data_IF_278656586915
#
_entry.id   IF_278656586915
#
_cell.length_a   1.000
_cell.length_b   1.000
_cell.length_c   1.000
_cell.angle_alpha   90.00
_cell.angle_beta   90.00
_cell.angle_gamma   90.00
#
_symmetry.space_group_name_H-M   'P 1'
#
loop_
_entity.id
_entity.type
_entity.pdbx_description
1 polymer ?
#
# COMPACT_ATOMS: atom_id res chain seq x y z
N UNK A 1 -2.17 -32.41 -60.60
CA UNK A 1 -2.18 -31.95 -59.59
C UNK A 1 -2.99 -30.78 -60.59
N UNK A 2 -3.58 -30.59 -59.88
CA UNK A 2 -4.62 -29.41 -60.35
C UNK A 2 -4.33 -27.95 -60.44
N UNK A 3 -3.64 -27.50 -61.13
CA UNK A 3 -3.34 -26.19 -61.75
C UNK A 3 -4.34 -24.87 -61.32
N UNK A 4 -5.01 -24.38 -60.87
CA UNK A 4 -6.40 -23.47 -60.97
C UNK A 4 -5.98 -21.98 -61.22
N UNK A 5 -6.25 -21.44 -62.28
CA UNK A 5 -5.99 -20.46 -63.34
C UNK A 5 -6.81 -19.39 -62.84
N UNK A 6 -6.46 -18.16 -61.79
CA UNK A 6 -7.29 -17.00 -61.11
C UNK A 6 -8.33 -16.42 -62.47
N UNK A 7 -9.17 -15.88 -61.71
CA UNK A 7 -9.97 -14.77 -62.96
C UNK A 7 -9.76 -13.37 -62.67
N UNK A 8 -9.38 -12.86 -63.88
CA UNK A 8 -9.07 -11.07 -64.29
C UNK A 8 -10.46 -10.63 -63.93
N UNK A 9 -10.27 -9.50 -62.65
CA UNK A 9 -10.71 -8.57 -62.45
C UNK A 9 -10.34 -6.87 -62.54
N UNK A 10 -11.83 -6.39 -63.77
CA UNK A 10 -12.00 -4.87 -63.77
C UNK A 10 -12.74 -3.92 -63.01
N UNK A 11 -12.16 -3.09 -62.62
CA UNK A 11 -12.54 -2.34 -61.79
C UNK A 11 -12.55 -1.15 -62.25
N UNK A 12 -13.91 -0.60 -62.42
CA UNK A 12 -14.71 0.24 -62.63
C UNK A 12 -14.57 1.45 -61.74
N UNK A 13 -14.24 2.51 -61.58
CA UNK A 13 -14.32 3.58 -61.10
C UNK A 13 -15.65 4.34 -61.60
N UNK A 14 -16.64 4.59 -60.83
CA UNK A 14 -17.46 5.89 -61.17
C UNK A 14 -17.57 6.80 -59.53
N UNK A 15 -17.12 8.27 -60.24
CA UNK A 15 -17.57 9.16 -59.11
C UNK A 15 -19.25 9.56 -58.61
N UNK A 16 -19.36 9.88 -57.38
CA UNK A 16 -20.03 10.37 -57.51
C UNK A 16 -20.35 11.51 -56.64
N UNK A 17 -20.41 12.79 -56.68
CA UNK A 17 -20.03 13.95 -55.84
C UNK A 17 -21.44 14.27 -54.99
N UNK A 18 -21.08 15.13 -53.72
CA UNK A 18 -22.23 15.65 -53.63
C UNK A 18 -23.45 15.32 -52.31
N UNK A 19 -23.95 15.89 -51.26
CA UNK A 19 -24.45 16.37 -50.51
C UNK A 19 -24.03 17.02 -48.94
N UNK A 20 -23.45 18.22 -48.73
CA UNK A 20 -24.03 18.68 -47.52
C UNK A 20 -24.89 18.66 -46.42
N UNK A 21 -24.67 19.10 -44.81
CA UNK A 21 -24.86 19.22 -43.62
C UNK A 21 -26.12 19.04 -42.72
N UNK A 22 -25.72 18.26 -41.73
CA UNK A 22 -26.58 18.78 -40.64
C UNK A 22 -25.46 17.77 -39.04
N UNK A 23 -24.83 18.64 -37.90
CA UNK A 23 -24.93 19.53 -37.47
C UNK A 23 -25.18 19.18 -36.09
N UNK A 24 -24.42 19.44 -35.11
CA UNK A 24 -24.71 18.78 -33.33
C UNK A 24 -23.95 17.82 -32.78
N UNK A 25 -23.56 17.68 -31.85
CA UNK A 25 -22.97 17.38 -30.49
C UNK A 25 -21.50 17.20 -30.63
N UNK A 26 -20.55 17.98 -30.33
CA UNK A 26 -18.77 17.88 -29.58
C UNK A 26 -19.29 18.33 -27.97
N UNK A 27 -20.11 17.59 -27.01
CA UNK A 27 -19.19 18.14 -25.65
C UNK A 27 -17.56 18.09 -25.40
N UNK A 28 -17.49 19.00 -25.15
CA UNK A 28 -15.63 19.15 -24.72
C UNK A 28 -16.04 18.95 -23.34
N UNK A 29 -15.13 18.03 -22.73
CA UNK A 29 -14.78 18.94 -21.33
C UNK A 29 -13.59 19.52 -21.45
N UNK A 30 -13.86 21.14 -21.49
CA UNK A 30 -12.86 21.94 -20.93
C UNK A 30 -12.46 22.11 -19.76
N UNK A 31 -11.18 21.89 -19.22
CA UNK A 31 -10.48 22.91 -18.33
C UNK A 31 -10.70 22.10 -17.01
N UNK A 32 -9.66 20.85 -16.48
CA UNK A 32 -9.63 20.78 -15.35
C UNK A 32 -7.91 21.46 -15.35
N UNK A 33 -8.02 22.69 -15.40
CA UNK A 33 -6.69 23.17 -14.84
C UNK A 33 -6.00 22.86 -13.53
N UNK A 34 -5.08 22.20 -13.52
CA UNK A 34 -4.19 21.24 -12.81
C UNK A 34 -3.45 22.80 -11.99
N UNK A 35 -3.94 23.37 -11.33
CA UNK A 35 -3.71 24.75 -10.52
C UNK A 35 -2.00 24.41 -9.88
N UNK A 36 -1.39 25.03 -10.43
CA UNK A 36 0.08 24.93 -10.29
C UNK A 36 0.43 25.69 -9.32
N UNK A 37 -0.42 26.24 -8.39
CA UNK A 37 0.20 27.25 -7.43
C UNK A 37 -0.58 26.96 -5.89
N UNK A 38 -0.45 25.38 -5.91
CA UNK A 38 -0.71 24.68 -4.08
C UNK A 38 0.73 24.52 -3.59
N UNK A 39 1.57 25.61 -4.25
CA UNK A 39 2.96 25.94 -3.39
C UNK A 39 2.70 26.82 -2.27
N UNK A 40 2.51 25.90 -1.03
CA UNK A 40 2.72 26.88 -0.25
C UNK A 40 3.98 27.26 0.38
N UNK A 41 5.13 27.83 -0.23
CA UNK A 41 6.48 28.40 0.82
C UNK A 41 6.28 28.97 2.20
N UNK A 42 7.18 28.70 2.92
CA UNK A 42 7.43 28.34 4.51
C UNK A 42 6.98 30.18 5.25
N UNK A 43 5.94 29.85 6.50
CA UNK A 43 6.16 30.93 7.26
C UNK A 43 7.14 30.81 8.56
N UNK A 44 8.27 31.65 8.61
CA UNK A 44 9.01 31.55 9.92
C UNK A 44 8.49 32.91 10.22
N UNK A 45 7.77 32.92 11.37
CA UNK A 45 8.35 33.83 12.91
C UNK A 45 6.96 34.19 13.41
N UNK A 46 7.67 33.72 14.59
CA UNK A 46 7.16 34.02 15.89
C UNK A 46 8.14 33.75 17.26
N UNK A 47 9.04 34.26 17.79
CA UNK A 47 9.85 34.20 18.71
C UNK A 47 8.99 35.38 19.69
N UNK A 48 8.49 34.99 20.61
CA UNK A 48 8.78 35.90 21.87
C UNK A 48 8.65 35.21 23.01
N UNK A 49 9.85 35.50 23.78
CA UNK A 49 9.88 34.46 25.24
C UNK A 49 9.92 35.18 26.18
N UNK A 50 9.19 34.51 27.35
CA UNK A 50 9.44 34.95 28.35
C UNK A 50 7.47 35.26 29.12
N UNK A 51 7.25 34.02 30.02
CA UNK A 51 7.22 34.09 31.31
C UNK A 51 7.12 33.00 31.89
N UNK A 52 7.82 32.41 33.00
CA UNK A 52 8.29 31.01 33.86
C UNK A 52 6.74 30.50 34.11
N UNK A 53 6.74 29.22 34.33
CA UNK A 53 6.65 28.84 35.84
C UNK A 53 6.83 26.99 35.95
N UNK A 54 7.78 27.09 37.12
CA UNK A 54 8.47 25.93 36.58
C UNK A 54 6.95 24.66 37.01
N UNK A 55 7.77 23.71 36.68
CA UNK A 55 7.16 22.39 37.35
C UNK A 55 8.41 21.01 36.67
N UNK A 56 9.62 20.84 37.57
CA UNK A 56 10.71 19.80 37.21
C UNK A 56 9.94 18.60 37.59
N UNK A 57 9.66 17.70 36.24
CA UNK A 57 9.44 16.21 36.28
C UNK A 57 10.45 15.43 35.49
N UNK A 58 11.23 15.29 35.77
CA UNK A 58 12.53 13.82 36.19
C UNK A 58 11.57 12.91 35.27
N UNK A 59 11.92 12.54 33.99
CA UNK A 59 11.48 11.01 33.28
C UNK A 59 12.05 10.42 33.05
N UNK A 60 12.11 9.54 34.31
CA UNK A 60 13.31 8.68 34.32
C UNK A 60 13.07 7.62 33.34
N UNK A 61 14.24 7.22 32.71
CA UNK A 61 14.62 6.27 31.24
C UNK A 61 14.62 5.25 32.37
N UNK A 62 13.72 4.47 32.54
CA UNK A 62 12.80 2.73 32.97
C UNK A 62 11.93 2.38 31.81
N UNK A 63 12.61 1.12 31.23
CA UNK A 63 12.39 0.17 31.22
C UNK A 63 11.42 -0.09 29.06
N UNK A 64 12.84 -0.19 28.27
CA UNK A 64 12.33 -0.73 26.88
C UNK A 64 11.67 -2.17 27.19
N UNK A 65 10.59 -2.49 26.99
CA UNK A 65 10.19 -3.75 26.62
C UNK A 65 11.05 -4.29 25.12
N UNK A 66 11.96 -4.77 25.35
CA UNK A 66 12.21 -6.04 24.07
C UNK A 66 10.99 -7.16 24.14
N UNK A 67 10.11 -7.06 23.20
CA UNK A 67 9.90 -8.24 22.57
C UNK A 67 8.68 -7.71 21.21
N UNK A 68 8.99 -7.26 20.55
CA UNK A 68 7.78 -7.21 19.14
C UNK A 68 7.05 -7.92 19.06
N UNK A 69 7.11 -9.35 19.46
CA UNK A 69 6.36 -10.41 19.47
C UNK A 69 4.86 -10.19 19.37
N UNK A 70 4.43 -9.40 20.60
CA UNK A 70 3.15 -8.90 21.51
C UNK A 70 2.22 -7.96 20.66
N UNK A 71 2.66 -7.31 19.60
CA UNK A 71 2.08 -6.39 18.80
C UNK A 71 1.36 -7.74 17.89
N UNK A 72 1.79 -8.47 17.20
CA UNK A 72 1.40 -9.49 15.93
C UNK A 72 0.88 -10.97 16.36
N UNK A 73 1.00 -11.00 17.86
CA UNK A 73 0.98 -12.45 17.97
C UNK A 73 0.72 -12.24 19.50
N UNK A 74 -0.48 -12.95 20.11
CA UNK A 74 -1.12 -12.63 21.84
C UNK A 74 -0.62 -11.64 22.93
N UNK A 75 -1.19 -10.86 22.80
CA UNK A 75 -1.28 -9.38 24.07
C UNK A 75 -2.71 -9.72 24.06
N UNK A 76 -3.37 -10.14 24.94
CA UNK A 76 -5.18 -9.53 25.34
C UNK A 76 -5.32 -8.24 26.12
N UNK A 77 -5.72 -7.72 24.95
CA UNK A 77 -6.52 -6.13 25.57
C UNK A 77 -7.56 -6.50 24.95
N UNK A 78 -8.11 -7.09 26.98
CA UNK A 78 -9.92 -7.18 27.28
C UNK A 78 -10.39 -5.70 26.90
N UNK A 79 -11.38 -5.49 25.70
CA UNK A 79 -12.35 -5.00 25.37
C UNK A 79 -13.31 -5.40 24.19
N UNK A 80 -14.42 -6.22 24.75
CA UNK A 80 -15.35 -6.06 23.78
C UNK A 80 -16.01 -7.36 24.18
N UNK A 81 -17.38 -7.53 24.84
CA UNK A 81 -18.43 -8.29 25.21
C UNK A 81 -18.76 -9.51 23.66
N UNK A 82 -17.97 -10.54 23.79
CA UNK A 82 -18.49 -11.84 22.75
C UNK A 82 -19.91 -12.22 22.70
N UNK A 83 -20.66 -11.43 22.87
CA UNK A 83 -21.82 -12.33 22.21
C UNK A 83 -21.97 -12.61 20.94
N UNK A 84 -21.75 -13.92 20.66
CA UNK A 84 -21.42 -14.81 19.43
C UNK A 84 -20.23 -15.04 18.58
N UNK A 85 -19.35 -14.94 19.78
CA UNK A 85 -18.00 -15.40 19.36
C UNK A 85 -17.24 -14.93 18.12
N UNK A 86 -17.31 -13.79 17.90
CA UNK A 86 -16.60 -12.67 16.98
C UNK A 86 -15.76 -11.94 17.68
N UNK A 87 -15.12 -11.98 16.77
CA UNK A 87 -13.40 -10.89 18.47
C UNK A 87 -13.75 -10.02 17.25
N UNK A 88 -14.08 -8.66 17.75
CA UNK A 88 -14.12 -7.49 17.30
C UNK A 88 -12.78 -6.50 17.91
N UNK A 89 -12.14 -5.74 17.35
CA UNK A 89 -11.07 -4.79 17.55
C UNK A 89 -11.81 -3.63 17.13
N UNK A 90 -11.83 -2.40 17.66
CA UNK A 90 -12.21 -1.57 17.69
C UNK A 90 -10.39 -0.21 17.14
N UNK A 91 -10.50 0.28 16.26
CA UNK A 91 -9.18 1.02 15.97
C UNK A 91 -9.53 2.35 15.16
N UNK A 92 -8.66 3.22 15.65
CA UNK A 92 -8.78 5.00 15.31
C UNK A 92 -8.27 4.75 13.92
N UNK A 93 -8.56 5.11 12.55
CA UNK A 93 -7.57 5.52 11.06
C UNK A 93 -7.84 6.23 10.74
N UNK A 94 -6.51 7.61 11.21
CA UNK A 94 -7.16 9.11 11.06
C UNK A 94 -7.81 9.73 11.66
N UNK A 95 -9.15 9.69 11.63
CA UNK A 95 -10.22 10.80 12.53
C UNK A 95 -11.21 9.56 12.14
N UNK A 96 -11.42 8.49 11.87
CA UNK A 96 -12.29 7.31 11.40
C UNK A 96 -11.97 6.37 12.79
N UNK A 97 -13.52 5.74 13.54
CA UNK A 97 -13.22 4.88 14.13
C UNK A 97 -13.51 3.52 13.72
N UNK A 98 -12.67 2.42 12.93
CA UNK A 98 -13.25 1.43 12.54
C UNK A 98 -13.30 0.16 13.68
N UNK A 99 -14.26 -0.82 13.06
CA UNK A 99 -14.32 -2.47 13.90
C UNK A 99 -13.67 -3.32 12.64
N UNK A 100 -12.51 -4.16 13.25
CA UNK A 100 -12.15 -5.03 12.82
C UNK A 100 -12.28 -6.78 13.17
N UNK A 101 -12.82 -7.50 12.56
CA UNK A 101 -13.27 -8.66 12.54
C UNK A 101 -11.87 -9.71 13.00
N UNK A 102 -11.38 -9.60 13.89
CA UNK A 102 -10.12 -10.73 13.71
C UNK A 102 -10.01 -12.10 13.80
N UNK A 103 -11.63 -12.74 14.31
CA UNK A 103 -11.13 -13.78 14.01
C UNK A 103 -10.95 -14.36 12.22
N UNK A 104 -12.20 -13.40 11.67
CA UNK A 104 -11.69 -14.12 10.88
C UNK A 104 -10.67 -14.05 9.77
N UNK A 105 -9.70 -12.66 9.94
CA UNK A 105 -8.25 -12.18 9.58
C UNK A 105 -7.55 -13.14 10.33
N UNK A 106 -7.69 -13.93 11.48
CA UNK A 106 -6.58 -14.80 12.07
C UNK A 106 -5.79 -15.14 11.59
N UNK A 107 -6.33 -16.55 10.50
CA UNK A 107 -4.81 -17.21 9.23
C UNK A 107 -4.40 -16.01 8.40
N UNK A 108 -4.80 -15.08 8.21
CA UNK A 108 -3.70 -13.80 6.90
C UNK A 108 -2.80 -13.02 7.83
N UNK A 109 -3.04 -12.55 8.88
CA UNK A 109 -2.64 -11.69 9.93
C UNK A 109 -0.36 -11.75 9.69
N UNK A 110 -0.25 -12.87 9.67
CA UNK A 110 0.87 -12.92 9.08
C UNK A 110 1.27 -11.90 7.73
N UNK A 111 0.43 -11.89 7.33
CA UNK A 111 0.85 -10.80 6.05
C UNK A 111 1.78 -9.61 6.63
N UNK A 112 1.53 -9.45 7.63
CA UNK A 112 2.64 -7.69 7.87
C UNK A 112 3.49 -8.35 9.32
N UNK A 113 4.61 -8.26 9.51
CA UNK A 113 5.21 -8.57 10.78
C UNK A 113 6.34 -7.32 11.00
N UNK A 114 6.92 -7.17 12.22
CA UNK A 114 8.09 -6.59 12.13
C UNK A 114 9.19 -6.83 12.07
N UNK A 115 9.91 -6.65 11.23
CA UNK A 115 11.63 -7.04 10.49
C UNK A 115 12.60 -6.52 11.26
N UNK A 116 12.17 -5.82 13.09
CA UNK A 116 13.86 -5.04 13.34
C UNK A 116 13.42 -3.81 13.29
N UNK A 117 14.43 -3.52 13.49
CA UNK A 117 14.92 -1.92 13.05
C UNK A 117 15.84 -1.43 12.52
N UNK A 118 16.50 -0.44 11.79
CA UNK A 118 17.70 0.38 11.17
C UNK A 118 17.86 1.23 11.23
N UNK A 119 19.35 2.14 11.12
CA UNK A 119 19.69 2.92 11.38
C UNK A 119 20.14 2.76 13.06
N UNK A 120 19.93 3.64 13.58
CA UNK A 120 20.63 3.94 15.06
C UNK A 120 19.45 3.13 16.24
N UNK A 121 18.74 2.03 15.69
CA UNK A 121 18.15 1.47 15.92
C UNK A 121 16.42 2.15 16.31
N UNK A 122 16.77 2.60 15.88
CA UNK A 122 15.24 3.82 16.05
C UNK A 122 14.03 3.77 14.66
N UNK A 123 14.28 3.25 13.81
CA UNK A 123 13.03 3.39 12.32
C UNK A 123 12.81 1.90 12.39
N UNK A 124 11.86 1.66 12.16
CA UNK A 124 11.37 -0.12 11.88
C UNK A 124 11.28 -0.51 10.47
N UNK A 125 11.26 -1.31 10.35
CA UNK A 125 11.02 -2.49 9.10
C UNK A 125 9.75 -3.24 9.37
N UNK A 126 8.84 -2.75 8.44
CA UNK A 126 7.86 -3.41 8.20
C UNK A 126 7.77 -4.35 6.88
N UNK A 127 7.58 -5.63 7.43
CA UNK A 127 7.38 -6.66 6.12
C UNK A 127 6.35 -7.38 5.83
N UNK A 128 5.96 -7.16 4.20
CA UNK A 128 4.81 -7.54 3.74
C UNK A 128 4.92 -8.82 2.74
N UNK A 129 4.18 -9.95 3.58
CA UNK A 129 4.55 -11.29 2.60
C UNK A 129 3.19 -11.10 2.01
N UNK A 130 3.49 -11.03 0.71
CA UNK A 130 2.02 -11.30 -0.36
C UNK A 130 1.91 -12.23 -0.37
N UNK A 131 2.09 -13.51 0.04
CA UNK A 131 2.11 -14.90 -0.24
C UNK A 131 1.03 -15.30 0.93
N UNK A 132 1.15 -14.61 1.68
CA UNK A 132 0.10 -14.94 2.98
C UNK A 132 -1.43 -14.11 2.63
N UNK A 133 -1.64 -13.87 1.52
CA UNK A 133 -2.95 -12.68 1.12
C UNK A 133 -4.46 -14.24 0.93
N UNK A 134 -5.19 -13.77 0.98
CA UNK A 134 -6.17 -14.47 1.06
C UNK A 134 -6.79 -14.67 -0.32
N UNK A 135 -7.06 -16.29 -0.78
CA UNK A 135 -7.29 -16.28 -2.19
C UNK A 135 -8.30 -15.71 -3.05
N UNK A 136 -9.22 -14.98 -3.99
CA UNK A 136 -10.23 -14.61 -4.51
C UNK A 136 -11.08 -15.71 -4.37
N UNK A 137 -11.06 -17.31 -4.32
CA UNK A 137 -12.02 -17.64 -4.60
C UNK A 137 -12.48 -17.83 -3.47
N UNK A 138 -12.42 -17.27 -2.30
CA UNK A 138 -13.23 -17.34 -0.97
C UNK A 138 -14.39 -16.54 -1.30
N UNK A 139 -15.94 -16.73 -0.69
CA UNK A 139 -17.02 -16.27 -0.98
C UNK A 139 -16.92 -15.06 -0.24
N UNK A 140 -16.15 -14.78 0.92
CA UNK A 140 -16.09 -13.92 1.86
C UNK A 140 -14.61 -12.71 1.62
N UNK A 141 -14.23 -13.21 0.21
CA UNK A 141 -12.55 -12.72 0.29
C UNK A 141 -12.78 -11.09 0.20
N UNK A 142 -13.99 -10.20 -0.27
CA UNK A 142 -14.15 -9.04 -0.32
C UNK A 142 -14.05 -8.60 1.47
N UNK A 143 -14.74 -8.91 2.61
CA UNK A 143 -14.49 -8.87 3.57
C UNK A 143 -13.63 -9.35 4.49
N UNK A 144 -13.07 -10.17 3.86
CA UNK A 144 -11.60 -10.32 4.59
C UNK A 144 -10.44 -9.78 3.91
N UNK A 145 -10.68 -9.19 2.71
CA UNK A 145 -9.52 -8.02 2.56
C UNK A 145 -9.72 -6.77 3.06
N UNK A 146 -10.73 -6.27 3.60
CA UNK A 146 -11.16 -5.24 4.07
C UNK A 146 -10.74 -5.11 5.50
N UNK A 147 -11.10 -6.33 6.08
CA UNK A 147 -10.86 -6.59 7.42
C UNK A 147 -8.89 -6.56 7.49
N UNK A 148 -8.86 -7.72 6.49
CA UNK A 148 -6.73 -7.69 6.90
C UNK A 148 -6.40 -6.04 6.41
N UNK A 149 -7.06 -5.30 5.49
CA UNK A 149 -6.41 -3.69 5.21
C UNK A 149 -6.61 -3.05 6.37
N UNK A 150 -7.54 -2.79 7.21
CA UNK A 150 -7.38 -2.28 8.38
C UNK A 150 -6.89 -2.52 9.20
N UNK A 151 -6.35 -3.89 9.63
CA UNK A 151 -5.30 -4.52 10.40
C UNK A 151 -3.87 -4.18 10.00
N UNK A 152 -3.78 -4.11 8.81
CA UNK A 152 -2.40 -3.30 8.10
C UNK A 152 -2.12 -2.25 8.47
N UNK A 153 -3.28 -1.19 8.59
CA UNK A 153 -3.21 -0.07 8.32
C UNK A 153 -2.55 -0.02 10.02
N UNK A 154 -4.07 -0.17 10.62
CA UNK A 154 -3.59 -0.28 12.42
C UNK A 154 -2.40 -0.54 13.12
N UNK A 155 -1.51 -1.69 12.01
CA UNK A 155 -0.23 -2.05 12.87
C UNK A 155 0.76 -1.30 12.30
N UNK A 156 0.47 -0.32 10.96
CA UNK A 156 1.24 0.48 10.74
C UNK A 156 1.29 2.04 11.81
N UNK A 157 -0.09 2.28 12.26
CA UNK A 157 0.11 3.10 12.80
C UNK A 157 0.58 3.37 14.63
N UNK A 158 0.61 1.81 15.06
CA UNK A 158 0.93 1.47 16.07
C UNK A 158 2.77 1.50 16.24
N UNK A 159 3.22 1.14 14.99
CA UNK A 159 4.51 0.82 15.11
C UNK A 159 5.80 1.91 14.43
N UNK A 160 4.92 2.52 13.74
CA UNK A 160 5.58 3.87 12.79
C UNK A 160 5.07 5.08 13.59
N UNK A 161 6.17 5.46 14.85
CA UNK A 161 6.55 6.84 15.15
C UNK A 161 6.94 7.91 14.23
N UNK A 162 8.32 7.20 14.01
CA UNK A 162 8.80 8.29 12.74
C UNK A 162 9.15 7.61 11.52
N UNK A 163 10.00 7.63 11.36
CA UNK A 163 10.86 7.28 10.11
C UNK A 163 10.65 5.36 9.72
N UNK A 164 9.97 5.55 8.40
CA UNK A 164 10.02 3.21 8.27
C UNK A 164 10.20 3.04 7.38
N UNK A 165 10.65 1.73 7.08
CA UNK A 165 10.73 0.89 5.67
C UNK A 165 9.80 -0.30 5.62
N UNK A 166 9.07 -0.42 4.49
CA UNK A 166 8.47 -1.35 3.92
C UNK A 166 9.06 -2.03 3.29
N UNK A 167 9.46 -3.59 3.57
CA UNK A 167 9.57 -4.66 2.91
C UNK A 167 8.42 -5.51 2.15
N UNK A 168 8.22 -5.50 0.66
CA UNK A 168 7.61 -5.76 0.40
C UNK A 168 7.89 -7.71 -0.47
N UNK A 169 7.44 -8.68 0.32
CA UNK A 169 7.93 -10.02 -0.38
C UNK A 169 6.51 -10.64 -1.58
N UNK A 170 7.05 -10.65 -2.42
CA UNK A 170 6.11 -11.31 -3.70
C UNK A 170 5.98 -12.53 -3.33
N UNK A 171 6.96 -13.19 -3.42
CA UNK A 171 7.03 -14.76 -2.65
C UNK A 171 6.10 -15.73 -4.21
N UNK A 172 6.65 -15.49 -5.45
CA UNK A 172 5.72 -15.70 -6.08
C UNK A 172 4.26 -15.62 -5.98
N UNK A 173 3.58 -15.02 -5.70
CA UNK A 173 2.01 -14.93 -5.12
C UNK A 173 1.07 -15.03 -6.75
N UNK A 174 0.76 -15.68 -6.81
CA UNK A 174 -0.26 -16.16 -7.81
C UNK A 174 -1.74 -14.72 -7.64
N UNK A 175 -1.76 -14.37 -9.09
CA UNK A 175 -2.68 -12.87 -9.05
C UNK A 175 -3.81 -13.05 -8.81
N UNK A 176 -4.47 -14.45 -8.43
CA UNK A 176 -5.40 -14.09 -7.74
C UNK A 176 -5.36 -14.26 -6.15
N UNK A 177 -4.52 -13.65 -5.37
CA UNK A 177 -4.58 -13.71 -4.16
C UNK A 177 -3.85 -12.19 -3.96
N UNK A 178 -3.96 -11.00 -5.14
CA UNK A 178 -3.90 -10.01 -5.48
C UNK A 178 -5.09 -9.10 -5.39
N UNK A 179 -4.99 -8.24 -4.77
CA UNK A 179 -6.27 -6.85 -4.93
C UNK A 179 -6.01 -6.24 -6.18
N UNK A 180 -7.05 -5.89 -6.81
CA UNK A 180 -7.33 -5.07 -8.01
C UNK A 180 -6.67 -3.36 -7.33
N UNK A 181 -6.93 -3.05 -8.86
CA UNK A 181 -6.04 -1.81 -9.12
C UNK A 181 -7.60 -0.45 -8.27
N UNK A 182 -8.71 -0.10 -8.06
CA UNK A 182 -9.57 0.37 -7.55
C UNK A 182 -9.49 -0.17 -6.06
N UNK A 183 -8.97 -1.23 -5.55
CA UNK A 183 -8.79 -1.72 -3.96
C UNK A 183 -7.66 -0.57 -3.59
N UNK A 184 -6.38 -0.86 -4.67
CA UNK A 184 -5.46 -0.28 -4.28
C UNK A 184 -5.10 1.15 -4.14
N UNK A 185 -6.01 2.25 -5.02
CA UNK A 185 -6.69 3.38 -5.05
C UNK A 185 -7.16 3.92 -3.53
N UNK A 186 -8.00 3.00 -3.44
CA UNK A 186 -8.89 3.45 -2.08
C UNK A 186 -7.56 3.11 -0.82
N UNK A 187 -6.78 1.92 -1.03
CA UNK A 187 -5.83 2.10 0.48
C UNK A 187 -5.12 2.85 0.15
N UNK A 188 -4.46 3.52 -1.10
CA UNK A 188 -3.54 4.70 -1.02
C UNK A 188 -3.98 5.92 -0.39
N UNK A 189 -5.70 5.95 -0.67
CA UNK A 189 -6.20 7.11 -0.11
C UNK A 189 -6.91 6.79 1.55
N UNK A 190 -6.82 5.69 2.13
CA UNK A 190 -6.95 5.51 3.88
C UNK A 190 -5.88 5.66 4.46
N UNK A 191 -4.54 4.99 3.63
CA UNK A 191 -3.53 5.90 4.43
C UNK A 191 -2.99 6.73 4.89
N UNK A 192 -3.19 7.58 6.08
CA UNK A 192 -2.65 8.84 6.65
C UNK A 192 -2.04 9.32 5.87
N UNK A 193 -1.34 10.88 5.95
CA UNK A 193 -0.78 11.69 5.18
C UNK A 193 0.46 11.27 5.80
N UNK A 194 0.40 11.16 7.02
CA UNK A 194 1.88 10.92 8.18
C UNK A 194 2.46 9.88 7.76
N UNK A 195 1.85 8.61 7.79
CA UNK A 195 2.23 7.20 7.48
C UNK A 195 2.82 7.58 5.87
N UNK A 196 2.70 8.08 4.88
CA UNK A 196 3.06 8.46 3.59
C UNK A 196 3.89 9.18 3.65
N UNK A 197 4.10 9.89 4.21
CA UNK A 197 5.74 11.00 4.36
C UNK A 197 6.33 10.51 5.06
N UNK A 198 6.28 9.26 6.07
CA UNK A 198 7.32 9.08 7.02
C UNK A 198 7.98 7.37 6.34
N UNK A 199 7.16 6.82 5.53
CA UNK A 199 7.89 5.72 4.66
C UNK A 199 8.82 6.31 4.00
N UNK A 200 10.20 5.56 4.60
CA UNK A 200 11.24 5.99 3.69
C UNK A 200 11.78 5.54 2.47
N UNK A 201 11.19 3.84 1.97
CA UNK A 201 11.88 3.46 1.35
C UNK A 201 10.22 2.08 1.53
N UNK A 202 9.63 1.53 -0.14
CA UNK A 202 9.04 0.75 -0.33
C UNK A 202 9.82 -0.42 -1.27
N UNK A 203 10.73 -1.46 -0.49
CA UNK A 203 11.12 -2.38 -1.15
C UNK A 203 10.48 -3.23 -1.33
N UNK A 204 10.35 -3.57 -3.01
CA UNK A 204 9.44 -4.66 -3.63
C UNK A 204 10.78 -5.90 -4.30
N UNK A 205 10.43 -7.04 -3.67
CA UNK A 205 11.37 -8.00 -3.80
C UNK A 205 10.90 -8.91 -4.28
N UNK A 206 11.93 -9.31 -5.69
CA UNK A 206 11.06 -10.52 -6.61
C UNK A 206 9.86 -9.77 -7.36
N UNK A 207 10.01 -8.25 -8.06
CA UNK A 207 8.68 -7.98 -8.23
C UNK A 207 8.24 -9.03 -9.60
N UNK A 208 7.48 -9.45 -9.28
CA UNK A 208 6.34 -9.66 -10.46
C UNK A 208 6.10 -8.80 -11.85
N UNK A 209 6.02 -9.28 -13.07
CA UNK A 209 5.56 -8.55 -14.01
C UNK A 209 3.99 -8.24 -14.05
N UNK A 210 3.12 -8.59 -13.20
CA UNK A 210 1.85 -7.90 -12.66
C UNK A 210 1.69 -6.48 -11.60
N UNK A 211 2.76 -6.95 -10.44
CA UNK A 211 3.01 -5.81 -10.03
C UNK A 211 3.95 -4.28 -10.46
N UNK A 212 4.65 -4.85 -11.51
CA UNK A 212 5.31 -3.72 -12.04
C UNK A 212 4.26 -3.28 -13.27
N UNK A 213 3.12 -3.61 -13.80
CA UNK A 213 2.47 -3.28 -14.43
C UNK A 213 0.94 -2.29 -13.60
N UNK A 214 1.17 -2.98 -12.75
CA UNK A 214 -0.16 -1.99 -11.71
C UNK A 214 0.59 -0.90 -10.99
N UNK A 215 1.64 -0.87 -10.56
CA UNK A 215 2.58 0.49 -10.06
C UNK A 215 2.42 1.39 -11.46
N UNK A 216 3.09 1.15 -12.68
CA UNK A 216 2.95 2.18 -13.52
C UNK A 216 1.44 2.97 -13.75
N UNK A 217 0.40 1.77 -13.86
CA UNK A 217 -0.83 1.83 -14.20
C UNK A 217 -1.56 3.25 -12.75
N UNK A 218 -0.99 2.78 -11.96
CA UNK A 218 -0.99 3.23 -10.49
C UNK A 218 -1.08 4.98 -10.31
N UNK A 219 0.05 5.55 -10.88
CA UNK A 219 1.35 6.36 -11.48
C UNK A 219 -0.10 7.72 -11.37
N UNK A 220 -0.57 8.02 -11.94
CA UNK A 220 -1.87 9.13 -12.66
C UNK A 220 -2.84 9.34 -10.87
N UNK A 221 -2.51 8.72 -9.84
CA UNK A 221 -3.15 8.90 -8.47
C UNK A 221 -2.29 8.42 -7.13
N UNK A 222 -1.11 7.95 -7.31
CA UNK A 222 0.06 7.69 -6.57
C UNK A 222 0.69 9.22 -6.83
N UNK A 223 1.51 9.72 -5.45
CA UNK A 223 2.13 11.06 -5.24
C UNK A 223 3.59 10.96 -5.79
N UNK A 224 3.91 11.75 -6.76
CA UNK A 224 5.54 11.54 -7.49
C UNK A 224 6.66 11.06 -6.07
N UNK A 225 6.35 11.84 -5.22
CA UNK A 225 7.17 12.11 -3.85
C UNK A 225 6.84 10.35 -3.46
N UNK A 226 5.84 9.51 -3.43
CA UNK A 226 5.56 8.26 -2.73
C UNK A 226 5.88 7.10 -4.24
N UNK A 227 5.87 7.66 -5.22
CA UNK A 227 6.73 6.74 -6.70
C UNK A 227 8.23 6.82 -7.04
N UNK A 228 8.62 7.63 -6.10
CA UNK A 228 10.02 7.56 -5.77
C UNK A 228 10.36 6.79 -4.29
N UNK A 229 10.02 6.63 -3.73
CA UNK A 229 9.91 5.72 -2.90
C UNK A 229 9.94 4.19 -3.06
N UNK A 230 9.46 3.84 -4.02
CA UNK A 230 9.35 2.34 -4.51
C UNK A 230 10.59 1.53 -5.31
N UNK A 231 11.75 1.00 -4.38
CA UNK A 231 12.75 0.47 -4.94
C UNK A 231 12.12 -0.98 -5.25
N UNK A 232 12.87 -1.64 -6.27
CA UNK A 232 12.91 -3.01 -6.84
C UNK A 232 14.23 -3.93 -6.40
N UNK A 233 14.19 -4.90 -5.98
CA UNK A 233 15.08 -5.69 -5.97
C UNK A 233 15.08 -6.99 -6.18
N UNK A 234 15.88 -7.59 -7.03
CA UNK A 234 15.48 -8.91 -7.63
C UNK A 234 16.03 -10.69 -6.85
N UNK A 235 17.05 -10.44 -5.91
CA UNK A 235 17.32 -11.29 -4.84
C UNK A 235 17.57 -11.00 -3.89
N UNK A 236 17.49 -11.89 -2.69
CA UNK A 236 17.79 -11.43 -0.73
C UNK A 236 18.53 -11.16 -0.82
N UNK A 237 19.73 -11.46 -1.49
CA UNK A 237 21.40 -10.71 -1.32
C UNK A 237 21.31 -9.13 -1.53
N UNK A 238 20.49 -8.76 -2.60
CA UNK A 238 19.92 -7.58 -2.78
C UNK A 238 19.79 -6.88 -1.59
N UNK A 239 18.61 -7.10 -0.79
CA UNK A 239 17.81 -6.84 0.18
C UNK A 239 18.59 -6.90 1.59
N UNK A 240 19.58 -7.64 1.66
CA UNK A 240 20.96 -7.87 2.79
C UNK A 240 21.91 -6.52 2.42
N UNK A 241 21.79 -5.77 1.26
CA UNK A 241 22.73 -4.97 1.41
C UNK A 241 21.85 -3.26 1.96
N UNK A 242 20.44 -3.98 1.75
CA UNK A 242 19.85 -2.34 1.99
C UNK A 242 19.34 -2.45 3.29
N UNK A 243 19.01 -3.24 4.20
CA UNK A 243 18.39 -3.68 5.51
C UNK A 243 19.12 -4.62 6.24
N UNK A 244 19.21 -4.63 7.88
CA UNK A 244 19.55 -5.97 8.36
C UNK A 244 18.12 -6.93 8.54
N UNK A 245 19.32 -7.78 8.35
CA UNK A 245 17.82 -9.38 8.17
C UNK A 245 17.82 -9.82 9.25
N UNK A 246 18.29 -9.78 10.38
CA UNK A 246 18.69 -10.67 11.84
C UNK A 246 16.76 -10.76 12.20
N UNK A 247 16.10 -9.89 12.15
CA UNK A 247 14.22 -10.42 12.64
C UNK A 247 13.53 -10.07 11.33
N UNK A 248 14.23 -9.98 10.16
CA UNK A 248 12.95 -10.47 8.73
C UNK A 248 12.80 -12.07 8.55
N UNK A 249 11.52 -12.05 8.99
CA UNK A 249 10.99 -13.40 8.73
C UNK A 249 10.31 -13.68 7.09
N UNK A 250 11.49 -14.43 6.51
CA UNK A 250 11.21 -14.90 4.66
C UNK A 250 10.47 -16.10 5.31
N UNK A 251 9.21 -15.95 4.23
CA UNK A 251 8.51 -17.25 4.18
C UNK A 251 9.55 -18.03 3.04
N UNK A 252 9.19 -19.67 2.99
CA UNK A 252 9.55 -20.59 2.21
C UNK A 252 9.80 -20.22 0.69
N UNK A 253 8.50 -19.64 0.54
CA UNK A 253 7.96 -19.85 -1.51
C UNK A 253 8.93 -18.01 -1.38
N UNK A 254 9.35 -17.11 -0.53
CA UNK A 254 10.81 -16.67 -1.06
C UNK A 254 11.87 -16.49 -1.17
N UNK A 255 12.15 -18.11 -0.77
CA UNK A 255 13.88 -18.18 -0.57
C UNK A 255 14.40 -19.15 -1.96
N UNK A 256 13.18 -19.37 -3.37
CA UNK A 256 13.65 -19.73 -4.19
C UNK A 256 14.01 -18.83 -5.36
#
# INVERSE_FOLDING_TARGET
RKTLVAPEINISLDQSEGSILSDDFLDTPDDLDINVDDIETPDETDSLEFLGNGNELEWEAKNMPGDSADLFGDGGTEDGSATNGRLWRTVIIGEQEHRIDLQMIKPYMRVVTHGGYYGEGLNAIIVFAACYLPDSNLADYHYIMENLFLYVISSLELLVAEDYMIVYLNGATPRRRMPGLGWLKKCYQMIDRRLRKNLKALIIVHPSWFIRTVLAISRPFISVKFISKIQYVHSLEELEQLIPMEHVQIPDCVLQ
#
